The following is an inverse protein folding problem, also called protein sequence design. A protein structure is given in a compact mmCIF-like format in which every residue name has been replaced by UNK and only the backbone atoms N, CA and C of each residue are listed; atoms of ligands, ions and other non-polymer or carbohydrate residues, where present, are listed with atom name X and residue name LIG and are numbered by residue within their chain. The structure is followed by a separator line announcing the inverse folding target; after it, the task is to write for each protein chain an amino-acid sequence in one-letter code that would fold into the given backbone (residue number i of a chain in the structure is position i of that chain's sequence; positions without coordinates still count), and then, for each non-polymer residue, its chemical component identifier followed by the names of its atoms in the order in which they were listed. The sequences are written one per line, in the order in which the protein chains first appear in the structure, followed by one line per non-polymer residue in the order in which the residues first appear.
data_IF_642561973004
#
_entry.id   IF_642561973004
#
_cell.length_a   1.000
_cell.length_b   1.000
_cell.length_c   1.000
_cell.angle_alpha   90.00
_cell.angle_beta   90.00
_cell.angle_gamma   90.00
#
_symmetry.space_group_name_H-M   'P 1'
#
loop_
_entity.id
_entity.type
_entity.pdbx_description
1 polymer ?
#
# COMPACT_ATOMS: atom_id res chain seq x y z
N UNK A 1 21.77 64.50 17.15
CA UNK A 1 22.88 63.13 17.73
C UNK A 1 22.21 62.96 18.66
N UNK A 2 21.56 61.37 18.34
CA UNK A 2 21.20 60.83 19.79
C UNK A 2 22.17 59.03 19.26
N UNK A 3 22.53 59.00 20.23
CA UNK A 3 23.63 57.86 20.38
C UNK A 3 22.78 56.51 20.77
N UNK A 4 22.51 55.62 19.98
CA UNK A 4 21.86 54.45 20.16
C UNK A 4 22.56 53.31 20.98
N UNK A 5 22.74 53.46 22.18
CA UNK A 5 23.93 52.16 23.41
C UNK A 5 23.22 50.66 22.90
N UNK A 6 23.84 50.11 22.35
CA UNK A 6 23.87 48.81 22.37
C UNK A 6 24.36 48.42 23.12
N UNK A 7 23.22 47.71 24.25
CA UNK A 7 23.69 47.18 24.89
C UNK A 7 23.88 45.42 25.16
N UNK A 8 25.24 44.98 25.39
CA UNK A 8 25.77 43.86 25.02
C UNK A 8 24.73 42.89 26.14
N UNK A 9 24.36 41.43 25.40
CA UNK A 9 23.80 40.81 26.76
C UNK A 9 24.91 40.61 27.64
N UNK A 10 24.51 40.16 29.14
CA UNK A 10 25.73 40.13 30.11
C UNK A 10 25.99 38.93 29.84
N UNK A 11 26.98 38.02 30.52
CA UNK A 11 27.41 36.62 30.66
C UNK A 11 26.63 35.33 30.95
N UNK A 12 25.46 35.86 32.02
CA UNK A 12 24.37 35.20 32.59
C UNK A 12 23.41 34.72 31.63
N UNK A 13 23.19 36.34 30.41
CA UNK A 13 22.24 35.31 29.09
C UNK A 13 22.83 34.49 28.24
N UNK A 14 23.81 34.74 27.86
CA UNK A 14 24.67 33.78 27.20
C UNK A 14 24.69 31.93 28.04
N UNK A 15 24.72 32.19 29.34
CA UNK A 15 24.69 30.87 29.94
C UNK A 15 23.44 30.01 29.80
N UNK A 16 22.70 30.57 30.09
CA UNK A 16 20.95 30.31 29.86
C UNK A 16 20.81 30.03 28.42
N UNK A 17 21.26 30.57 27.43
CA UNK A 17 20.76 30.22 26.30
C UNK A 17 21.63 28.73 26.08
N UNK A 18 22.68 28.47 26.12
CA UNK A 18 23.64 27.27 25.93
C UNK A 18 23.13 26.20 26.69
N UNK A 19 22.35 26.49 27.93
CA UNK A 19 21.55 25.26 28.63
C UNK A 19 20.61 24.64 28.23
N UNK A 20 19.25 25.88 27.41
CA UNK A 20 18.32 25.49 27.35
C UNK A 20 18.39 24.91 25.60
N UNK A 21 19.45 25.42 25.22
CA UNK A 21 19.94 24.51 23.65
C UNK A 21 20.44 23.39 23.73
N UNK A 22 21.08 22.68 25.26
CA UNK A 22 21.85 21.26 25.42
C UNK A 22 20.74 20.96 25.84
N UNK A 23 19.53 21.17 26.97
CA UNK A 23 18.00 20.58 26.99
C UNK A 23 17.31 20.19 26.12
N UNK A 24 17.01 20.83 24.88
CA UNK A 24 16.43 20.82 23.89
C UNK A 24 17.16 19.53 23.06
N UNK A 25 18.57 19.58 23.17
CA UNK A 25 19.04 18.74 22.25
C UNK A 25 18.72 17.38 23.10
N UNK A 26 19.51 17.41 24.34
CA UNK A 26 19.41 15.43 24.37
C UNK A 26 17.34 15.60 24.79
N UNK A 27 16.47 16.18 24.83
CA UNK A 27 15.20 15.70 24.61
C UNK A 27 14.73 15.49 23.42
N UNK A 28 15.70 16.07 22.45
CA UNK A 28 15.36 15.43 20.90
C UNK A 28 16.05 14.38 20.37
N UNK A 29 16.87 14.03 21.04
CA UNK A 29 18.08 12.84 21.29
C UNK A 29 17.25 11.66 22.01
N UNK A 30 16.16 11.35 23.33
CA UNK A 30 15.85 10.69 23.98
C UNK A 30 14.53 10.37 23.47
N UNK A 31 13.61 11.22 22.51
CA UNK A 31 13.03 11.17 21.73
C UNK A 31 13.06 10.71 20.30
N UNK A 32 13.78 10.85 19.72
CA UNK A 32 14.36 9.68 18.61
C UNK A 32 14.93 8.50 18.60
N UNK A 33 15.36 8.57 19.88
CA UNK A 33 15.98 6.84 20.47
C UNK A 33 14.33 6.05 20.83
N UNK A 34 13.63 6.46 21.39
CA UNK A 34 12.44 6.40 21.85
C UNK A 34 11.30 6.06 20.65
N UNK A 35 11.75 7.08 19.88
CA UNK A 35 11.02 6.75 18.74
C UNK A 35 11.29 5.27 18.08
N UNK A 36 12.95 5.26 17.82
CA UNK A 36 13.70 4.21 17.80
C UNK A 36 13.26 3.05 17.94
N UNK A 37 12.84 2.93 19.37
CA UNK A 37 12.71 1.49 20.03
C UNK A 37 11.13 1.06 19.64
N UNK A 38 10.11 1.77 19.84
CA UNK A 38 8.61 1.62 19.45
C UNK A 38 8.66 1.12 17.64
N UNK A 39 9.27 1.81 17.09
CA UNK A 39 9.84 0.83 15.62
C UNK A 39 10.04 -0.36 15.72
N UNK A 40 10.47 -1.22 16.64
CA UNK A 40 10.72 -2.31 16.42
C UNK A 40 9.39 -3.28 17.16
N UNK A 41 8.47 -3.17 15.98
CA UNK A 41 7.46 -4.39 16.10
C UNK A 41 8.52 -6.06 16.78
N UNK A 42 7.95 -6.60 17.57
CA UNK A 42 8.74 -8.12 17.72
C UNK A 42 7.56 -8.87 16.82
N UNK A 43 8.98 -9.24 15.65
CA UNK A 43 8.37 -9.85 14.55
C UNK A 43 7.59 -11.19 14.96
N UNK A 44 6.56 -11.64 14.91
CA UNK A 44 5.91 -13.23 15.01
C UNK A 44 7.04 -13.95 13.57
N UNK A 45 7.27 -15.04 14.68
CA UNK A 45 8.48 -16.14 13.01
C UNK A 45 7.30 -15.41 11.78
N UNK A 46 8.30 -14.93 10.80
CA UNK A 46 7.55 -14.81 9.63
C UNK A 46 6.95 -15.88 9.08
N UNK A 47 5.88 -15.82 8.72
CA UNK A 47 4.92 -16.72 8.13
C UNK A 47 6.21 -17.07 6.77
N UNK A 48 5.51 -18.42 6.32
CA UNK A 48 6.29 -18.81 5.15
C UNK A 48 5.42 -17.60 4.25
N UNK A 49 6.32 -17.29 2.98
CA UNK A 49 5.92 -16.39 1.99
C UNK A 49 4.41 -16.72 1.23
N UNK A 50 3.58 -15.93 1.31
CA UNK A 50 2.72 -16.42 0.45
C UNK A 50 2.39 -15.42 -0.53
N UNK A 51 1.18 -15.41 -1.73
CA UNK A 51 0.79 -14.70 -2.65
C UNK A 51 -0.53 -14.47 -2.02
N UNK A 52 -1.11 -13.30 -2.55
CA UNK A 52 -2.46 -13.34 -2.50
C UNK A 52 -3.48 -14.14 -2.95
N UNK A 53 -3.33 -14.79 -4.38
CA UNK A 53 -3.69 -16.20 -4.81
C UNK A 53 -4.08 -17.20 -3.63
N UNK A 54 -2.66 -17.48 -3.05
CA UNK A 54 -2.94 -18.40 -1.84
C UNK A 54 -3.36 -18.25 -0.61
N UNK A 55 -3.45 -16.53 -0.33
CA UNK A 55 -4.61 -16.41 0.80
C UNK A 55 -6.04 -16.59 0.38
N UNK A 56 -6.42 -16.14 -0.92
CA UNK A 56 -7.95 -16.20 -1.48
C UNK A 56 -8.38 -17.40 -1.63
N UNK A 57 -7.66 -18.30 -1.61
CA UNK A 57 -7.27 -20.00 -1.79
C UNK A 57 -8.10 -20.50 -0.62
N UNK A 58 -6.72 -19.93 0.39
CA UNK A 58 -7.07 -20.63 1.59
C UNK A 58 -8.32 -20.29 2.54
N UNK A 59 -8.61 -18.79 2.23
CA UNK A 59 -9.89 -18.25 2.50
C UNK A 59 -11.34 -19.02 1.91
N UNK A 60 -11.29 -19.16 0.94
CA UNK A 60 -12.42 -19.58 0.27
C UNK A 60 -12.48 -20.73 1.09
N UNK A 61 -11.76 -21.93 0.98
CA UNK A 61 -12.03 -23.27 1.67
C UNK A 61 -12.43 -23.19 3.24
N UNK A 62 -12.08 -22.35 3.66
CA UNK A 62 -12.32 -22.28 5.02
C UNK A 62 -13.80 -21.47 5.10
N UNK A 63 -14.01 -20.36 4.81
CA UNK A 63 -14.72 -19.71 4.99
C UNK A 63 -16.24 -19.18 3.42
N UNK A 64 -15.99 -20.32 2.63
CA UNK A 64 -16.52 -20.17 1.49
C UNK A 64 -17.87 -19.42 1.38
N UNK A 65 -18.98 -19.48 2.27
CA UNK A 65 -19.74 -18.43 2.08
C UNK A 65 -20.32 -17.14 2.96
N UNK A 66 -19.03 -17.02 3.47
CA UNK A 66 -19.10 -15.54 4.02
C UNK A 66 -18.57 -14.34 2.66
N UNK A 67 -18.88 -13.39 3.07
CA UNK A 67 -18.57 -12.22 1.73
C UNK A 67 -17.28 -12.18 1.92
N UNK A 68 -16.60 -11.91 0.72
CA UNK A 68 -15.74 -11.39 0.43
C UNK A 68 -15.14 -9.95 -0.24
N UNK A 69 -16.10 -9.50 -1.26
CA UNK A 69 -16.44 -7.90 -1.68
C UNK A 69 -17.62 -7.72 -1.51
N UNK A 70 -17.90 -6.66 -1.64
CA UNK A 70 -19.62 -5.74 -1.74
C UNK A 70 -18.98 -4.65 -2.33
N UNK A 71 -19.63 -4.52 -3.22
CA UNK A 71 -19.40 -3.09 -4.38
C UNK A 71 -21.03 -1.85 -4.18
N UNK A 72 -21.53 -2.79 -2.89
CA UNK A 72 -23.02 -1.96 -2.80
C UNK A 72 -24.14 -1.95 -4.07
N UNK A 73 -23.41 -2.95 -4.74
CA UNK A 73 -25.42 -3.37 -5.77
C UNK A 73 -24.73 -4.96 -5.57
N UNK A 74 -23.40 -5.19 -5.46
CA UNK A 74 -23.59 -6.97 -5.68
C UNK A 74 -22.23 -7.38 -4.28
N UNK A 75 -22.76 -8.16 -3.40
CA UNK A 75 -22.01 -9.18 -2.64
C UNK A 75 -21.63 -9.95 -3.07
N UNK A 76 -20.55 -10.45 -3.38
CA UNK A 76 -19.76 -11.60 -3.69
C UNK A 76 -19.43 -12.61 -2.32
N UNK A 77 -19.54 -13.30 -2.37
CA UNK A 77 -18.91 -15.13 -1.35
C UNK A 77 -17.50 -14.79 -1.86
N UNK A 78 -16.35 -15.70 -0.67
CA UNK A 78 -15.12 -16.04 -0.76
C UNK A 78 -15.13 -17.04 -2.30
N UNK A 79 -16.21 -17.99 -2.16
CA UNK A 79 -16.51 -19.49 -3.11
C UNK A 79 -16.75 -18.66 -5.09
N UNK A 80 -18.17 -17.77 -4.34
CA UNK A 80 -18.18 -16.68 -5.75
C UNK A 80 -16.99 -15.89 -6.52
N UNK A 81 -16.33 -15.10 -5.66
CA UNK A 81 -15.30 -14.44 -5.89
C UNK A 81 -14.00 -15.70 -6.50
N UNK A 82 -13.52 -16.37 -6.05
CA UNK A 82 -12.59 -17.40 -6.32
C UNK A 82 -12.93 -18.12 -7.18
N UNK A 83 -14.31 -18.40 -7.93
CA UNK A 83 -14.94 -18.79 -8.98
C UNK A 83 -14.86 -18.40 -10.18
N UNK A 84 -15.05 -17.02 -10.20
CA UNK A 84 -14.90 -15.61 -10.77
C UNK A 84 -13.45 -15.27 -11.16
N UNK A 85 -12.52 -15.49 -10.48
CA UNK A 85 -11.09 -15.01 -9.99
C UNK A 85 -10.91 -16.29 -11.29
N UNK A 86 -10.93 -17.91 -10.86
CA UNK A 86 -10.84 -18.67 -11.78
C UNK A 86 -11.23 -18.78 -13.34
N UNK A 87 -12.33 -18.54 -13.25
CA UNK A 87 -12.84 -18.39 -14.82
C UNK A 87 -12.37 -17.37 -15.88
N UNK A 88 -11.75 -16.10 -15.08
CA UNK A 88 -11.18 -15.01 -15.85
C UNK A 88 -9.55 -15.73 -16.06
N UNK A 89 -9.45 -15.76 -15.13
CA UNK A 89 -7.56 -17.05 -15.22
C UNK A 89 -7.73 -18.03 -16.51
N UNK A 90 -8.78 -18.68 -16.84
CA UNK A 90 -8.81 -19.47 -17.91
C UNK A 90 -8.78 -18.83 -19.13
N UNK A 91 -9.76 -17.48 -19.24
CA UNK A 91 -9.87 -16.97 -20.74
C UNK A 91 -8.65 -16.43 -20.76
N UNK A 92 -7.87 -15.28 -19.87
CA UNK A 92 -6.65 -15.30 -19.88
C UNK A 92 -5.83 -16.23 -20.54
N UNK A 93 -5.48 -17.59 -19.82
CA UNK A 93 -4.72 -18.34 -20.37
C UNK A 93 -5.15 -19.19 -21.97
N UNK A 94 -5.97 -18.75 -22.19
CA UNK A 94 -6.53 -18.83 -23.49
C UNK A 94 -6.48 -18.08 -24.82
N UNK A 95 -6.47 -16.96 -23.87
CA UNK A 95 -5.57 -16.10 -24.90
C UNK A 95 -3.80 -15.74 -24.94
N UNK A 96 -3.19 -16.86 -24.22
CA UNK A 96 -1.86 -17.27 -24.23
C UNK A 96 -1.06 -16.69 -23.27
N UNK A 97 -2.15 -16.01 -22.39
CA UNK A 97 -1.30 -14.80 -21.17
C UNK A 97 -1.03 -15.51 -20.02
N UNK A 98 0.45 -15.32 -19.50
CA UNK A 98 0.86 -15.98 -18.40
C UNK A 98 2.31 -15.41 -17.38
N UNK A 99 2.51 -16.50 -17.19
CA UNK A 99 4.26 -16.33 -16.36
C UNK A 99 4.94 -15.34 -16.95
N UNK A 100 5.10 -13.57 -16.45
CA UNK A 100 5.93 -12.97 -17.17
C UNK A 100 5.33 -12.26 -18.10
N UNK A 101 3.77 -12.38 -18.58
CA UNK A 101 3.22 -11.22 -19.26
C UNK A 101 2.88 -10.09 -18.21
N UNK A 102 2.64 -8.84 -18.74
CA UNK A 102 1.83 -7.76 -18.74
C UNK A 102 0.63 -7.59 -18.54
N UNK A 103 -0.64 -7.18 -18.31
CA UNK A 103 -1.57 -7.05 -18.30
C UNK A 103 -2.81 -5.98 -18.21
N UNK A 104 -2.68 -5.11 -18.96
CA UNK A 104 -3.58 -4.15 -18.70
C UNK A 104 -5.37 -4.09 -17.55
N UNK A 105 -5.21 -3.20 -16.67
CA UNK A 105 -6.39 -3.28 -15.98
C UNK A 105 -7.02 -1.68 -16.32
N UNK A 106 -8.15 -2.00 -17.45
CA UNK A 106 -8.66 -0.81 -17.17
C UNK A 106 -10.30 -0.89 -16.63
N UNK A 107 -10.46 -0.57 -15.18
CA UNK A 107 -11.46 -1.24 -14.73
C UNK A 107 -11.91 -0.14 -13.52
N UNK A 108 -13.17 0.46 -13.19
CA UNK A 108 -13.37 1.31 -12.19
C UNK A 108 -13.40 0.85 -10.90
N UNK A 109 -12.24 1.99 -10.13
CA UNK A 109 -12.71 1.64 -8.84
C UNK A 109 -13.64 1.45 -8.25
N UNK A 110 -13.68 0.64 -6.44
CA UNK A 110 -14.72 0.15 -6.33
C UNK A 110 -16.21 -0.50 -6.27
N UNK A 111 -15.26 -1.66 -7.52
CA UNK A 111 -16.17 -2.43 -8.37
C UNK A 111 -15.30 -3.74 -8.04
N UNK A 112 -16.29 -4.59 -8.07
CA UNK A 112 -15.97 -6.13 -7.62
C UNK A 112 -15.41 -6.66 -9.02
N UNK A 113 -15.66 -6.27 -9.87
CA UNK A 113 -14.53 -6.61 -11.26
C UNK A 113 -12.85 -6.31 -11.47
N UNK A 114 -13.15 -5.00 -10.55
CA UNK A 114 -11.62 -4.34 -10.61
C UNK A 114 -11.04 -5.67 -9.49
N UNK A 115 -11.04 -5.80 -8.35
CA UNK A 115 -10.68 -7.11 -7.55
C UNK A 115 -10.91 -8.17 -8.26
N UNK A 116 -11.57 -8.80 -8.91
CA UNK A 116 -11.44 -9.98 -9.85
C UNK A 116 -10.37 -9.62 -10.93
N UNK A 117 -10.62 -8.73 -11.57
CA UNK A 117 -9.50 -8.86 -12.60
C UNK A 117 -8.31 -8.56 -11.71
N UNK A 118 -7.73 -8.42 -11.27
CA UNK A 118 -5.87 -8.05 -10.34
C UNK A 118 -6.06 -9.76 -9.57
N UNK A 119 -6.47 -9.95 -9.55
CA UNK A 119 -6.85 -11.34 -8.74
C UNK A 119 -6.69 -12.81 -9.85
N UNK A 120 -7.28 -12.51 -10.72
CA UNK A 120 -7.40 -13.29 -12.06
C UNK A 120 -5.39 -13.22 -13.11
N UNK A 121 -4.97 -11.61 -12.74
CA UNK A 121 -3.80 -11.71 -13.52
C UNK A 121 -2.89 -12.12 -12.85
N UNK A 122 -2.74 -11.90 -11.18
CA UNK A 122 -1.90 -12.36 -10.52
C UNK A 122 -1.80 -14.37 -10.39
N UNK A 123 -3.22 -14.48 -10.71
CA UNK A 123 -3.56 -16.33 -10.03
C UNK A 123 -3.38 -16.88 -11.53
N UNK A 124 -3.28 -16.29 -12.45
CA UNK A 124 -2.81 -16.57 -14.61
C UNK A 124 -0.58 -16.52 -14.16
N UNK A 125 -0.27 -15.92 -13.28
CA UNK A 125 1.28 -15.45 -12.78
C UNK A 125 1.99 -14.36 -13.78
N UNK A 126 1.03 -13.70 -14.34
CA UNK A 126 1.20 -12.20 -14.89
C UNK A 126 1.13 -11.09 -14.04
N UNK A 127 1.90 -9.83 -14.43
CA UNK A 127 1.91 -8.62 -13.59
C UNK A 127 0.48 -7.20 -14.38
N UNK A 128 0.02 -7.61 -13.32
CA UNK A 128 -1.45 -6.61 -13.34
C UNK A 128 -0.61 -4.72 -13.85
N UNK A 129 -1.36 -4.19 -14.62
CA UNK A 129 -0.70 -2.65 -15.11
C UNK A 129 -2.18 -1.84 -14.90
N UNK A 130 -2.20 -1.14 -13.90
CA UNK A 130 -3.67 -0.52 -13.85
C UNK A 130 -3.53 0.55 -14.41
N UNK A 131 -5.10 1.46 -15.32
CA UNK A 131 -4.90 2.59 -15.97
C UNK A 131 -6.06 2.73 -15.35
N UNK A 132 -6.27 4.36 -15.10
CA UNK A 132 -7.96 4.95 -14.57
C UNK A 132 -8.52 4.61 -15.81
N UNK A 133 -10.04 3.95 -15.52
CA UNK A 133 -11.35 3.74 -16.15
C UNK A 133 -11.86 5.61 -17.09
N UNK A 134 -11.64 6.19 -16.14
CA UNK A 134 -11.84 7.70 -16.37
C UNK A 134 -10.24 8.29 -17.62
N UNK A 135 -9.48 7.65 -17.34
CA UNK A 135 -8.45 8.22 -18.23
C UNK A 135 -8.93 8.24 -19.79
N UNK A 136 -7.85 9.14 -20.37
CA UNK A 136 -8.34 9.22 -21.90
C UNK A 136 -7.96 7.97 -22.36
N UNK A 137 -8.11 7.51 -23.69
CA UNK A 137 -7.57 6.23 -24.25
C UNK A 137 -6.65 6.38 -24.53
N UNK A 138 -6.04 7.62 -25.48
CA UNK A 138 -4.39 8.11 -25.47
C UNK A 138 -3.57 7.60 -24.30
N UNK A 139 -4.07 8.00 -23.17
CA UNK A 139 -2.96 8.09 -22.13
C UNK A 139 -3.14 6.40 -21.43
N UNK A 140 -4.34 5.76 -21.84
CA UNK A 140 -4.03 4.20 -21.63
C UNK A 140 -3.69 3.17 -22.66
N UNK A 141 -3.15 4.07 -23.74
CA UNK A 141 -2.57 3.04 -25.23
C UNK A 141 -1.05 3.51 -24.55
N UNK A 142 -0.88 4.66 -24.36
CA UNK A 142 0.50 4.92 -23.84
C UNK A 142 1.40 3.82 -22.66
N UNK A 143 0.60 3.27 -22.15
CA UNK A 143 0.59 2.72 -20.57
C UNK A 143 1.00 1.03 -21.22
N UNK A 144 0.01 1.05 -22.36
CA UNK A 144 0.04 -0.39 -22.56
C UNK A 144 1.21 -0.93 -23.68
N UNK A 145 1.85 0.28 -24.39
CA UNK A 145 3.06 -0.31 -25.26
C UNK A 145 4.04 -0.45 -24.96
#
# INVERSE_FOLDING_TARGET
MTAESSREPGPDAAERAQRDDQAQQATAEQTAEQAGKQARYPGRPAAAPRTLVDLLEATARQHPAEPALDDGRTVLSYRALAAEVEQLRRRLAAAGIGRGDRVGVRVPSGTNDLYVSVLAVLAAGAAYVPVDAEDPDERAQLVFE
#
